data_IF_519032910785
#
_entry.id   IF_519032910785
#
_cell.length_a   1.000
_cell.length_b   1.000
_cell.length_c   1.000
_cell.angle_alpha   90.00
_cell.angle_beta   90.00
_cell.angle_gamma   90.00
#
_symmetry.space_group_name_H-M   'P 1'
#
loop_
_entity.id
_entity.type
_entity.pdbx_description
1 polymer ?
#
# COMPACT_ATOMS: atom_id res chain seq x y z
N UNK A 1 -14.35 -3.53 -24.24
CA UNK A 1 -13.73 -2.57 -23.62
C UNK A 1 -12.13 -2.67 -23.90
N UNK A 2 -12.06 -1.31 -24.64
CA UNK A 2 -10.30 -1.02 -24.71
C UNK A 2 -10.02 -0.32 -23.57
N UNK A 3 -8.90 -0.79 -22.87
CA UNK A 3 -8.24 -0.35 -21.55
C UNK A 3 -7.04 -0.42 -21.68
N UNK A 4 -6.30 -0.22 -22.82
CA UNK A 4 -4.96 0.50 -23.18
C UNK A 4 -5.14 2.13 -23.82
N UNK A 5 -5.16 2.90 -22.16
CA UNK A 5 -5.35 4.15 -22.02
C UNK A 5 -3.72 4.24 -22.85
N UNK A 6 -3.93 4.87 -24.27
CA UNK A 6 -1.76 4.61 -24.93
C UNK A 6 -1.14 5.30 -23.95
N UNK A 7 -0.06 4.99 -23.64
CA UNK A 7 1.09 5.95 -22.55
C UNK A 7 1.01 7.17 -22.99
N UNK A 8 1.23 7.45 -24.36
CA UNK A 8 1.12 8.70 -25.03
C UNK A 8 -0.17 9.49 -24.65
N UNK A 9 -1.10 9.07 -24.18
CA UNK A 9 -2.40 9.66 -23.22
C UNK A 9 -2.29 10.06 -21.72
N UNK A 10 -1.53 8.74 -21.17
CA UNK A 10 -0.73 9.65 -19.89
C UNK A 10 -0.16 10.60 -19.64
N UNK A 11 1.36 10.60 -20.31
CA UNK A 11 1.71 11.82 -20.67
C UNK A 11 1.12 12.64 -20.73
N UNK A 12 0.48 13.20 -22.09
CA UNK A 12 -0.47 14.17 -22.15
C UNK A 12 -1.05 14.84 -21.33
N UNK A 13 -1.77 14.10 -20.66
CA UNK A 13 -2.82 15.00 -19.84
C UNK A 13 -2.71 14.59 -18.18
N UNK A 14 -1.51 13.54 -17.81
CA UNK A 14 -0.97 13.46 -16.65
C UNK A 14 0.16 13.58 -16.49
N UNK A 15 1.23 14.22 -16.90
CA UNK A 15 2.85 13.99 -17.14
C UNK A 15 3.62 13.84 -15.63
N UNK A 16 2.94 14.16 -14.37
CA UNK A 16 3.27 13.66 -12.76
C UNK A 16 2.78 12.46 -12.60
N UNK A 17 1.75 11.29 -13.11
CA UNK A 17 1.68 10.23 -13.51
C UNK A 17 2.23 9.41 -13.45
N UNK A 18 2.34 10.15 -15.40
CA UNK A 18 3.35 9.16 -16.23
C UNK A 18 4.27 8.69 -15.49
N UNK A 19 5.20 9.95 -15.02
CA UNK A 19 6.84 9.95 -14.35
C UNK A 19 6.41 8.59 -12.97
N UNK A 20 5.15 8.91 -12.52
CA UNK A 20 5.38 8.02 -11.52
C UNK A 20 5.62 6.57 -11.66
N UNK A 21 4.65 6.48 -12.45
CA UNK A 21 4.28 5.08 -13.06
C UNK A 21 5.55 4.07 -13.84
N UNK A 22 6.40 5.11 -14.42
CA UNK A 22 7.79 4.96 -14.86
C UNK A 22 8.48 4.79 -13.83
N UNK A 23 8.60 5.66 -13.03
CA UNK A 23 9.89 5.14 -12.05
C UNK A 23 8.97 4.13 -11.11
N UNK A 24 7.96 3.65 -11.05
CA UNK A 24 7.47 2.25 -10.45
C UNK A 24 8.29 1.22 -11.15
N UNK A 25 7.97 1.16 -12.10
CA UNK A 25 8.07 0.10 -13.19
C UNK A 25 9.68 0.09 -13.39
N UNK A 26 10.42 1.05 -13.42
CA UNK A 26 12.13 0.95 -14.12
C UNK A 26 12.80 1.20 -13.13
N UNK A 27 12.62 1.64 -11.61
CA UNK A 27 13.62 2.16 -10.73
C UNK A 27 12.87 1.37 -9.50
N UNK A 28 13.01 0.24 -9.30
CA UNK A 28 12.69 -1.12 -8.13
C UNK A 28 13.26 -0.49 -7.17
N UNK A 29 15.01 -0.05 -7.33
CA UNK A 29 15.90 0.25 -6.06
C UNK A 29 15.71 1.97 -5.96
N UNK A 30 14.63 2.25 -6.41
CA UNK A 30 14.22 4.09 -5.61
C UNK A 30 13.32 3.97 -4.26
N UNK A 31 12.74 2.68 -4.67
CA UNK A 31 11.56 2.43 -3.25
C UNK A 31 11.68 0.67 -2.69
N UNK A 32 12.42 0.15 -3.20
CA UNK A 32 13.04 -0.59 -2.44
C UNK A 32 13.32 -0.39 -1.14
N UNK A 33 13.02 -1.34 -0.02
CA UNK A 33 13.36 -1.67 1.18
C UNK A 33 14.77 -2.07 1.58
N UNK A 34 15.78 -1.16 1.18
CA UNK A 34 17.36 -1.33 1.25
C UNK A 34 17.65 -2.71 1.68
N UNK A 35 17.04 -3.18 3.15
CA UNK A 35 17.82 -4.31 3.55
C UNK A 35 16.99 -4.90 2.61
N UNK A 36 16.39 -5.62 2.01
CA UNK A 36 15.71 -6.45 0.82
C UNK A 36 15.96 -6.16 -0.18
N UNK A 37 16.43 -4.74 -0.54
CA UNK A 37 17.04 -4.69 -1.81
C UNK A 37 18.55 -5.81 -1.93
N UNK A 38 19.00 -5.08 -0.56
CA UNK A 38 20.54 -5.47 -0.53
C UNK A 38 20.70 -7.02 -0.42
N UNK A 39 19.62 -7.63 0.22
CA UNK A 39 19.77 -9.11 0.23
C UNK A 39 19.63 -9.78 -0.78
N UNK A 40 18.12 -9.10 -1.88
CA UNK A 40 18.63 -9.70 -3.26
C UNK A 40 19.55 -9.77 -3.98
N UNK A 41 20.41 -8.70 -3.63
CA UNK A 41 21.36 -8.71 -4.47
C UNK A 41 22.82 -8.51 -4.04
N UNK A 42 22.86 -9.39 -3.28
CA UNK A 42 23.65 -9.93 -2.74
C UNK A 42 24.95 -9.36 -2.08
N UNK A 43 24.50 -8.06 -1.15
CA UNK A 43 25.34 -7.39 -0.80
C UNK A 43 25.01 -6.82 0.64
N UNK A 44 25.38 -6.27 1.35
CA UNK A 44 25.55 -5.67 2.42
C UNK A 44 24.46 -4.49 2.23
N UNK A 45 23.53 -4.01 3.40
CA UNK A 45 22.57 -2.66 3.07
C UNK A 45 23.77 -1.59 2.99
N UNK A 46 24.53 -1.80 4.27
CA UNK A 46 25.26 -0.06 3.92
C UNK A 46 26.19 -0.06 2.34
N UNK A 47 26.37 -0.84 1.68
CA UNK A 47 26.73 -0.83 1.12
C UNK A 47 25.96 -0.71 -0.27
N UNK A 48 24.70 -1.28 -0.40
CA UNK A 48 23.41 -0.76 -0.88
C UNK A 48 23.07 0.84 -0.99
N UNK A 49 22.74 1.04 -0.02
CA UNK A 49 22.70 2.84 0.71
C UNK A 49 23.84 3.36 0.13
N UNK A 50 24.59 3.24 -0.24
CA UNK A 50 26.03 3.91 -0.52
C UNK A 50 26.02 4.02 -2.01
N UNK A 51 25.93 3.03 -2.74
CA UNK A 51 25.38 3.11 -3.83
C UNK A 51 24.31 3.57 -4.56
N UNK A 52 22.96 3.55 -3.87
CA UNK A 52 22.06 4.30 -4.21
C UNK A 52 22.39 5.99 -4.22
N UNK A 53 23.19 6.64 -3.29
CA UNK A 53 23.78 7.76 -3.36
C UNK A 53 24.56 8.39 -4.54
N UNK A 54 25.24 7.43 -5.21
CA UNK A 54 26.21 8.09 -6.52
C UNK A 54 25.46 8.08 -7.70
N UNK A 55 26.07 8.73 -8.66
CA UNK A 55 25.25 9.15 -9.89
C UNK A 55 24.97 7.90 -10.54
N UNK A 56 23.48 7.75 -11.01
CA UNK A 56 23.59 6.60 -11.81
C UNK A 56 23.27 5.14 -11.10
N UNK A 57 23.10 5.14 -9.82
CA UNK A 57 23.49 4.44 -8.75
C UNK A 57 22.07 3.74 -8.47
N UNK A 58 20.58 4.63 -8.46
CA UNK A 58 19.63 3.84 -8.71
C UNK A 58 19.42 3.04 -10.16
N UNK A 59 19.53 3.36 -10.96
CA UNK A 59 19.13 2.95 -12.38
C UNK A 59 20.28 1.56 -12.49
N UNK A 60 21.03 1.73 -11.80
CA UNK A 60 21.97 0.67 -11.78
C UNK A 60 21.89 -0.46 -11.18
N UNK A 61 21.23 -0.45 -10.02
CA UNK A 61 21.01 -1.26 -8.81
C UNK A 61 19.38 -1.72 -9.22
N UNK A 62 18.49 -0.87 -9.83
CA UNK A 62 17.58 -1.41 -10.45
C UNK A 62 17.59 -2.62 -11.38
N UNK A 63 18.26 -2.20 -12.66
CA UNK A 63 18.36 -2.72 -13.71
C UNK A 63 19.27 -4.18 -12.72
N UNK A 64 19.15 -4.28 -12.17
CA UNK A 64 20.37 -5.54 -10.75
C UNK A 64 19.05 -6.47 -10.34
N UNK A 65 18.26 -5.81 -10.06
CA UNK A 65 17.21 -5.85 -9.28
C UNK A 65 15.97 -6.93 -10.26
N UNK A 66 15.86 -5.89 -11.55
CA UNK A 66 15.28 -6.81 -12.86
C UNK A 66 15.63 -7.95 -13.30
N UNK A 67 17.32 -8.07 -13.14
CA UNK A 67 17.74 -9.35 -13.37
C UNK A 67 17.63 -10.55 -12.50
N UNK A 68 17.67 -10.19 -11.53
CA UNK A 68 17.53 -10.83 -10.05
C UNK A 68 15.58 -11.30 -9.91
N UNK A 69 15.04 -11.14 -10.44
CA UNK A 69 13.84 -11.35 -10.01
C UNK A 69 13.09 -10.67 -11.28
N UNK A 70 12.61 -12.25 -12.18
CA UNK A 70 12.29 -12.05 -13.14
C UNK A 70 10.67 -11.35 -13.31
N UNK A 71 9.72 -11.82 -12.11
CA UNK A 71 8.76 -11.15 -11.77
C UNK A 71 8.83 -9.23 -11.97
N UNK A 72 9.69 -8.96 -11.82
CA UNK A 72 10.08 -7.88 -12.37
C UNK A 72 10.39 -7.05 -13.51
N UNK A 73 10.27 -8.10 -14.63
CA UNK A 73 10.61 -7.87 -16.15
C UNK A 73 9.02 -7.44 -16.49
N UNK A 74 8.26 -8.31 -16.38
CA UNK A 74 6.40 -7.34 -16.48
C UNK A 74 6.40 -6.37 -16.26
N UNK A 75 5.95 -4.94 -17.14
CA UNK A 75 5.39 -4.17 -16.57
C UNK A 75 3.88 -3.54 -17.03
N UNK A 76 3.52 -2.79 -15.83
CA UNK A 76 2.01 -2.30 -15.20
C UNK A 76 1.13 -0.82 -15.69
N UNK A 77 0.75 -0.61 -16.50
CA UNK A 77 0.29 0.90 -16.65
C UNK A 77 -1.06 0.93 -16.45
N UNK A 78 -1.94 -0.16 -16.03
CA UNK A 78 -3.25 0.07 -15.57
C UNK A 78 -2.96 0.94 -14.00
N UNK A 79 -2.93 2.00 -13.35
CA UNK A 79 -3.08 2.44 -12.36
C UNK A 79 -4.29 3.10 -11.73
N UNK A 80 -5.24 2.44 -12.26
CA UNK A 80 -6.66 2.70 -11.73
C UNK A 80 -6.91 3.34 -10.24
N UNK A 81 -7.53 4.55 -9.67
CA UNK A 81 -7.69 5.13 -8.96
C UNK A 81 -8.68 3.42 -7.88
N UNK A 82 -8.70 3.89 -6.43
CA UNK A 82 -7.51 4.24 -5.79
C UNK A 82 -6.54 2.94 -5.88
N UNK A 83 -6.97 1.84 -5.80
CA UNK A 83 -6.45 0.47 -5.49
C UNK A 83 -5.35 0.69 -5.98
N UNK A 84 -4.74 0.53 -7.21
CA UNK A 84 -3.60 0.49 -8.46
C UNK A 84 -2.62 1.47 -8.14
N UNK A 85 -3.10 2.15 -7.82
CA UNK A 85 -2.36 4.06 -7.44
C UNK A 85 -1.74 4.12 -6.08
N UNK A 86 -2.71 3.13 -5.35
CA UNK A 86 -1.94 3.29 -3.71
C UNK A 86 -0.39 2.20 -4.31
N UNK A 87 -0.02 1.54 -5.04
CA UNK A 87 0.66 1.17 -5.50
C UNK A 87 2.05 1.98 -5.61
N UNK A 88 1.93 3.20 -5.77
CA UNK A 88 2.65 4.54 -6.56
C UNK A 88 3.42 5.15 -5.03
N UNK A 89 2.44 5.40 -4.08
CA UNK A 89 2.59 6.08 -2.50
C UNK A 89 3.80 4.69 -2.08
N UNK A 90 4.74 6.16 -0.91
CA UNK A 90 5.34 5.08 -0.08
C UNK A 90 5.18 4.15 0.70
N UNK A 91 6.18 3.15 1.33
CA UNK A 91 5.33 2.15 1.88
C UNK A 91 4.87 2.39 3.05
N UNK A 92 5.23 3.06 4.22
CA UNK A 92 4.18 4.43 5.34
C UNK A 92 3.36 4.87 4.60
N UNK A 93 2.94 5.48 3.52
CA UNK A 93 1.51 5.98 3.27
C UNK A 93 0.84 4.56 2.89
N UNK A 94 1.24 3.61 2.33
CA UNK A 94 0.40 2.16 1.96
C UNK A 94 0.30 1.83 3.42
N UNK A 95 1.14 1.93 4.76
CA UNK A 95 0.69 1.60 5.64
C UNK A 95 -0.38 1.95 6.44
N UNK A 96 -0.37 3.34 6.28
CA UNK A 96 -1.29 4.51 6.87
C UNK A 96 -2.65 4.10 6.29
N UNK A 97 -2.95 3.46 5.23
CA UNK A 97 -4.14 3.39 4.44
C UNK A 97 -4.93 1.76 4.86
N UNK A 98 -3.50 1.04 4.99
CA UNK A 98 -3.87 -0.70 5.43
C UNK A 98 -4.19 -0.13 7.05
N UNK A 99 -4.05 0.09 8.12
CA UNK A 99 -4.38 0.87 9.24
C UNK A 99 -5.27 1.40 9.26
N UNK A 100 -5.46 2.56 8.45
CA UNK A 100 -6.90 3.46 9.17
C UNK A 100 -8.35 2.18 7.98
N UNK A 101 -8.29 1.50 7.37
CA UNK A 101 -8.72 0.72 6.46
C UNK A 101 -9.10 -0.59 8.03
N UNK A 102 -8.24 -1.31 8.79
CA UNK A 102 -8.03 -1.99 9.50
C UNK A 102 -9.15 -1.18 10.78
N UNK A 103 -9.06 0.00 11.07
CA UNK A 103 -9.75 0.61 11.82
C UNK A 103 -11.24 0.78 11.21
N UNK A 104 -11.51 0.84 10.26
CA UNK A 104 -13.06 1.24 9.60
C UNK A 104 -13.44 -0.18 10.22
N UNK A 105 -12.86 -1.77 9.44
CA UNK A 105 -13.43 -2.86 9.92
C UNK A 105 -13.38 -2.73 11.72
N UNK A 106 -12.57 -2.32 12.08
CA UNK A 106 -12.89 -2.58 13.95
C UNK A 106 -13.91 -1.35 14.21
N UNK A 107 -14.55 -0.62 13.72
CA UNK A 107 -15.13 0.38 14.23
C UNK A 107 -16.19 0.29 15.45
N UNK A 108 -16.59 -1.09 15.12
CA UNK A 108 -17.54 -1.94 16.10
C UNK A 108 -16.60 -1.94 17.47
N UNK A 109 -15.82 -2.16 17.35
CA UNK A 109 -15.18 -2.16 18.71
C UNK A 109 -14.17 -0.56 19.18
N UNK A 110 -14.28 0.21 18.38
CA UNK A 110 -14.17 1.44 18.85
C UNK A 110 -14.81 2.32 18.92
N UNK A 111 -16.28 2.17 18.67
CA UNK A 111 -17.65 2.51 19.56
C UNK A 111 -17.63 2.05 20.71
N UNK A 112 -16.97 1.51 21.08
CA UNK A 112 -17.15 0.70 22.94
C UNK A 112 -15.87 1.54 23.50
N UNK A 113 -14.74 2.02 22.85
CA UNK A 113 -13.65 2.48 23.38
C UNK A 113 -13.89 4.37 23.59
N UNK A 114 -15.24 4.56 23.64
CA UNK A 114 -15.60 6.02 23.23
C UNK A 114 -14.50 7.22 24.43
N UNK A 115 -14.06 6.59 25.05
CA UNK A 115 -13.21 7.46 26.19
C UNK A 115 -12.12 8.15 25.24
N UNK A 116 -11.63 9.06 25.77
CA UNK A 116 -10.50 9.70 25.00
C UNK A 116 -9.35 9.31 25.73
N UNK A 117 -9.37 8.85 26.20
CA UNK A 117 -8.32 7.60 27.47
C UNK A 117 -7.62 6.41 26.45
N UNK A 118 -8.69 6.05 26.02
CA UNK A 118 -8.63 4.46 25.23
C UNK A 118 -8.41 4.76 23.58
N UNK A 119 -8.56 5.96 23.37
CA UNK A 119 -8.39 6.32 21.77
C UNK A 119 -6.79 6.64 22.00
N UNK A 120 -6.40 7.50 22.77
CA UNK A 120 -4.90 8.03 22.50
C UNK A 120 -4.10 6.91 22.85
N UNK A 121 -4.59 5.61 23.59
CA UNK A 121 -3.74 4.30 24.10
C UNK A 121 -3.54 3.58 22.63
N UNK A 122 -5.29 3.25 21.76
CA UNK A 122 -5.02 2.84 20.61
C UNK A 122 -3.73 3.58 19.45
N UNK A 123 -4.10 4.95 19.39
CA UNK A 123 -3.44 5.42 18.54
C UNK A 123 -1.73 5.30 18.72
N UNK A 124 -1.27 4.82 20.13
CA UNK A 124 0.15 4.56 20.78
C UNK A 124 0.06 3.60 20.07
N UNK A 125 -0.53 2.69 20.41
CA UNK A 125 -0.17 1.17 19.96
C UNK A 125 -0.56 0.81 18.14
N UNK A 126 -1.60 1.53 17.45
CA UNK A 126 -1.53 1.03 16.66
C UNK A 126 -0.66 1.89 15.42
N UNK A 127 -0.17 2.91 16.32
CA UNK A 127 0.99 4.16 15.34
C UNK A 127 0.17 4.78 14.60
N UNK A 128 -1.23 5.19 14.99
CA UNK A 128 -2.17 5.77 13.69
C UNK A 128 -2.52 7.33 14.28
N UNK A 129 -2.78 8.22 13.84
CA UNK A 129 -2.85 9.42 14.38
C UNK A 129 -4.61 9.53 14.91
N UNK A 130 -4.38 10.25 15.92
CA UNK A 130 -5.80 10.66 15.82
C UNK A 130 -6.76 10.82 14.96
N UNK A 131 -6.50 12.19 14.15
CA UNK A 131 -7.09 12.15 12.76
C UNK A 131 -6.98 11.31 12.15
N UNK A 132 -6.38 10.02 12.05
CA UNK A 132 -6.65 9.03 11.29
C UNK A 132 -7.62 7.95 11.86
N UNK A 133 -7.76 8.01 13.04
CA UNK A 133 -9.31 7.18 13.69
C UNK A 133 -10.24 8.52 13.57
N UNK A 134 -10.24 9.45 13.26
CA UNK A 134 -11.71 10.19 12.99
C UNK A 134 -11.92 10.49 11.27
N UNK A 135 -10.82 9.93 10.74
CA UNK A 135 -10.92 9.43 9.17
C UNK A 135 -11.83 8.52 9.26
N UNK A 136 -11.09 7.25 10.25
CA UNK A 136 -11.87 5.78 10.05
C UNK A 136 -13.14 5.93 10.62
N UNK A 137 -13.51 6.42 11.79
CA UNK A 137 -15.41 7.00 12.39
C UNK A 137 -16.05 7.55 11.33
N UNK A 138 -15.85 8.44 10.39
CA UNK A 138 -16.32 9.46 9.54
C UNK A 138 -16.43 8.36 8.79
N UNK A 139 -15.54 8.09 7.91
CA UNK A 139 -15.82 6.53 6.65
C UNK A 139 -16.78 5.85 6.95
N UNK A 140 -16.53 5.33 7.69
CA UNK A 140 -17.44 4.10 8.54
C UNK A 140 -18.98 4.41 8.36
N UNK A 141 -19.41 5.61 9.17
CA UNK A 141 -20.91 6.10 8.45
C UNK A 141 -21.17 5.65 7.51
N UNK A 142 -20.02 6.08 6.10
CA UNK A 142 -20.90 6.10 4.97
C UNK A 142 -21.12 4.96 4.23
N UNK A 143 -21.05 3.54 4.80
CA UNK A 143 -21.19 1.93 4.65
C UNK A 143 -21.97 1.31 5.32
N UNK A 144 -22.70 0.93 4.93
CA UNK A 144 -24.24 -0.02 4.98
C UNK A 144 -23.75 -1.16 4.64
N UNK A 145 -22.90 -1.20 3.82
CA UNK A 145 -21.92 -2.52 3.50
C UNK A 145 -20.82 -3.28 4.67
N UNK A 146 -20.71 -2.47 5.57
CA UNK A 146 -19.80 -2.56 6.16
C UNK A 146 -20.07 -3.73 7.81
N UNK A 147 -21.69 -3.51 7.77
CA UNK A 147 -22.49 -3.50 8.62
C UNK A 147 -22.30 -5.30 9.25
N UNK A 148 -22.10 -5.81 8.00
CA UNK A 148 -21.98 -7.33 8.10
C UNK A 148 -20.63 -8.35 9.05
N UNK A 149 -19.76 -7.31 9.59
CA UNK A 149 -18.71 -7.74 10.32
C UNK A 149 -18.80 -7.99 11.43
N UNK A 150 -19.44 -9.54 11.19
CA UNK A 150 -20.37 -9.89 12.91
C UNK A 150 -19.06 -11.34 12.99
N UNK A 151 -17.99 -10.90 12.84
CA UNK A 151 -16.83 -12.33 13.10
C UNK A 151 -15.82 -11.49 13.91
N UNK A 152 -15.10 -10.69 13.92
CA UNK A 152 -14.03 -9.56 13.18
C UNK A 152 -13.54 -9.82 15.19
N UNK A 153 -14.82 -9.88 16.25
CA UNK A 153 -14.31 -9.50 17.82
C UNK A 153 -12.97 -10.00 18.28
N UNK A 154 -12.85 -11.31 17.51
CA UNK A 154 -11.78 -12.81 18.28
C UNK A 154 -10.14 -11.91 17.19
N UNK A 155 -10.37 -11.31 16.28
CA UNK A 155 -8.83 -10.78 15.39
C UNK A 155 -8.63 -9.32 16.39
N UNK A 156 -7.08 -9.95 16.58
CA UNK A 156 -6.62 -8.63 16.85
C UNK A 156 -6.20 -7.02 16.00
N UNK A 157 -5.85 -6.07 16.00
CA UNK A 157 -6.00 -5.10 14.79
C UNK A 157 -4.58 -5.55 13.86
N UNK A 158 -3.41 -5.98 14.36
CA UNK A 158 -2.54 -6.44 13.73
C UNK A 158 -3.12 -7.71 12.37
N UNK A 159 -3.66 -8.45 12.86
CA UNK A 159 -4.01 -9.45 12.20
C UNK A 159 -5.37 -8.64 10.55
N UNK A 160 -6.33 -7.63 11.43
CA UNK A 160 -7.02 -6.66 10.58
C UNK A 160 -5.97 -6.56 9.26
N UNK A 161 -5.08 -5.23 9.89
CA UNK A 161 -4.35 -4.60 8.88
C UNK A 161 -3.46 -5.59 8.07
N UNK A 162 -2.91 -6.54 8.70
CA UNK A 162 -2.30 -7.58 7.36
C UNK A 162 -3.52 -8.38 6.44
N UNK A 163 -4.67 -8.75 6.79
CA UNK A 163 -5.69 -9.00 6.11
C UNK A 163 -6.28 -7.60 4.81
N UNK A 164 -6.30 -6.53 5.50
CA UNK A 164 -6.40 -5.66 4.15
C UNK A 164 -5.01 -5.14 3.44
N UNK A 165 -3.71 -5.93 4.00
CA UNK A 165 -2.70 -5.44 2.27
C UNK A 165 -2.60 -6.88 2.17
N UNK A 166 -2.98 -7.93 2.69
CA UNK A 166 -3.40 -9.09 1.34
C UNK A 166 -4.43 -9.32 0.74
N UNK A 167 -5.81 -8.40 0.72
CA UNK A 167 -6.86 -8.43 0.20
C UNK A 167 -6.36 -7.29 -0.84
N UNK A 168 -5.95 -6.07 -0.75
CA UNK A 168 -4.93 -5.06 -1.97
C UNK A 168 -4.10 -5.93 -2.43
N UNK A 169 -3.12 -6.99 -2.28
CA UNK A 169 -2.63 -7.38 -3.48
C UNK A 169 -2.72 -8.40 -3.73
N UNK A 170 -4.27 -9.16 -3.24
CA UNK A 170 -4.56 -10.61 -4.27
C UNK A 170 -5.33 -9.37 -5.16
N UNK A 171 -5.99 -8.23 -5.46
CA UNK A 171 -6.84 -7.55 -5.98
C UNK A 171 -5.86 -6.97 -7.18
N UNK A 172 -4.18 -7.08 -7.09
CA UNK A 172 -3.48 -6.30 -7.93
C UNK A 172 -3.05 -7.35 -9.07
N UNK A 173 -2.58 -6.82 -10.23
CA UNK A 173 -1.58 -7.52 -10.92
C UNK A 173 -0.49 -7.94 -10.75
N UNK A 174 0.09 -8.99 -11.37
CA UNK A 174 1.28 -9.48 -10.61
C UNK A 174 2.67 -8.47 -10.85
N UNK A 175 2.52 -7.87 -11.64
CA UNK A 175 3.60 -7.07 -12.25
C UNK A 175 3.68 -5.23 -10.53
N UNK A 176 2.49 -5.55 -10.09
CA UNK A 176 2.41 -4.68 -9.19
C UNK A 176 2.69 -5.11 -7.93
N UNK A 177 2.43 -6.68 -8.03
CA UNK A 177 2.32 -7.23 -6.40
C UNK A 177 3.87 -7.52 -6.22
N UNK A 178 4.88 -7.73 -7.62
CA UNK A 178 6.16 -8.23 -7.38
C UNK A 178 7.19 -6.74 -7.04
N UNK A 179 6.21 -5.85 -7.41
CA UNK A 179 6.77 -4.90 -7.12
C UNK A 179 6.63 -4.26 -5.38
N UNK A 180 5.52 -4.21 -5.55
CA UNK A 180 5.00 -3.56 -3.94
C UNK A 180 5.07 -4.28 -2.92
N UNK A 181 6.02 -5.48 -2.92
CA UNK A 181 6.19 -6.52 -1.95
C UNK A 181 7.52 -5.58 -1.45
N UNK A 182 8.62 -5.61 -2.26
CA UNK A 182 9.96 -4.65 -2.13
C UNK A 182 10.01 -3.28 -1.11
N UNK A 183 8.89 -3.28 -0.96
CA UNK A 183 8.44 -1.74 0.08
C UNK A 183 9.11 -2.37 1.12
N UNK A 184 8.24 -3.66 1.76
CA UNK A 184 7.82 -4.11 2.72
C UNK A 184 9.27 -5.34 3.53
N UNK A 185 9.10 -5.25 4.94
CA UNK A 185 10.10 -6.30 5.22
C UNK A 185 9.27 -7.35 5.07
N UNK A 186 10.17 -9.16 4.48
CA UNK A 186 9.24 -9.93 4.77
C UNK A 186 8.80 -10.23 5.95
N UNK A 187 8.78 -9.82 7.01
CA UNK A 187 7.78 -10.15 7.92
C UNK A 187 6.22 -9.41 7.97
N UNK A 188 6.20 -8.55 7.02
CA UNK A 188 5.15 -8.03 7.02
C UNK A 188 4.45 -8.30 5.33
N UNK A 189 4.88 -9.27 5.27
CA UNK A 189 4.37 -9.86 3.82
C UNK A 189 2.51 -10.55 4.02
N UNK A 190 1.99 -10.34 3.11
CA UNK A 190 0.49 -10.89 3.31
C UNK A 190 0.67 -12.58 3.39
N UNK A 191 -0.20 -13.20 4.55
CA UNK A 191 0.28 -14.67 4.72
C UNK A 191 -1.01 -15.50 4.36
N UNK A 192 -2.62 -14.77 4.50
CA UNK A 192 -3.83 -14.80 4.20
C UNK A 192 -4.96 -13.65 4.10
N UNK A 193 -6.14 -14.05 3.88
CA UNK A 193 -6.79 -13.03 3.33
C UNK A 193 -8.52 -13.87 4.36
N UNK A 194 -9.02 -13.57 5.28
CA UNK A 194 -10.33 -14.55 5.58
C UNK A 194 -11.70 -13.65 4.66
N UNK A 195 -11.31 -12.67 5.04
CA UNK A 195 -12.34 -11.64 4.53
C UNK A 195 -11.90 -10.63 3.54
N UNK A 196 -11.68 -11.01 2.19
CA UNK A 196 -11.26 -10.31 1.01
C UNK A 196 -12.44 -9.53 0.98
N UNK A 197 -13.16 -9.10 0.65
CA UNK A 197 -14.35 -8.23 -0.12
C UNK A 197 -14.57 -7.18 1.08
N UNK A 198 -14.18 -7.16 2.33
CA UNK A 198 -14.67 -6.43 2.93
C UNK A 198 -13.39 -5.43 3.50
N UNK A 199 -12.20 -6.50 3.57
CA UNK A 199 -10.55 -5.62 3.67
C UNK A 199 -10.41 -4.95 2.23
N UNK A 200 -10.75 -5.29 1.04
CA UNK A 200 -10.56 -4.70 -0.09
C UNK A 200 -11.52 -3.29 -0.13
N UNK A 201 -12.74 -3.35 0.47
CA UNK A 201 -13.69 -2.23 0.61
C UNK A 201 -13.34 -0.98 1.73
N UNK A 202 -12.49 -1.44 2.75
CA UNK A 202 -12.13 -1.05 3.44
C UNK A 202 -10.81 -0.19 3.21
N UNK A 203 -10.31 -0.71 2.09
CA UNK A 203 -8.87 -0.18 1.20
C UNK A 203 -9.42 1.13 0.95
N UNK A 204 -10.38 0.64 -0.01
CA UNK A 204 -11.13 1.64 -1.30
C UNK A 204 -10.60 2.35 -0.58
N UNK A 205 -12.17 2.64 0.78
CA UNK A 205 -12.85 4.14 1.59
C UNK A 205 -11.33 4.36 1.94
N UNK A 206 -10.48 3.86 2.94
CA UNK A 206 -9.69 4.32 3.76
C UNK A 206 -8.69 5.38 2.69
N UNK A 207 -8.27 4.81 1.41
CA UNK A 207 -7.63 5.25 0.21
C UNK A 207 -8.18 6.50 -0.03
N UNK A 208 -9.72 6.84 -0.09
CA UNK A 208 -10.57 7.75 -0.63
C UNK A 208 -10.35 9.10 0.22
N UNK A 209 -10.80 8.33 1.61
CA UNK A 209 -10.59 9.10 2.64
C UNK A 209 -9.48 10.36 2.96
N UNK A 210 -8.29 9.79 2.33
CA UNK A 210 -6.72 9.86 3.04
C UNK A 210 -6.88 10.88 1.29
N UNK A 211 -7.36 11.14 0.76
CA UNK A 211 -6.67 11.15 -0.69
C UNK A 211 -5.79 10.38 -1.36
N UNK A 212 -5.39 9.34 -0.80
CA UNK A 212 -4.65 8.38 -1.66
C UNK A 212 -4.86 8.12 -2.82
N UNK A 213 -4.73 8.03 -3.83
CA UNK A 213 -5.14 7.71 -5.44
C UNK A 213 -5.88 8.48 -5.90
N UNK A 214 -6.38 9.47 -5.63
CA UNK A 214 -7.60 10.29 -6.66
C UNK A 214 -7.14 11.63 -6.54
N UNK A 215 -5.94 11.86 -6.16
CA UNK A 215 -5.18 12.97 -6.51
C UNK A 215 -5.41 13.35 -8.09
N UNK A 216 -6.17 14.48 -8.55
CA UNK A 216 -7.02 14.57 -10.09
C UNK A 216 -5.89 16.07 -9.97
N UNK A 217 -4.63 16.39 -9.28
CA UNK A 217 -4.07 17.48 -10.15
C UNK A 217 -3.03 17.20 -11.01
#
# INVERSE_FOLDING_TARGET
MNLSGDLRSYYAERPDLFRSVLAFNCMPAAYAMPERAAHICGMETDHFVQLLRKEGGVAALSRRLIALLPGLASVDFDFRPPLSRLALRSAGEMMRVFKVAGLILARSKLASLLDGASLRQLANESGVGIEDIAHALQSGEQSDALEAFGSVENLSLAQIVSDCFSAWMIAQSAAIRDRAVLKFHESEQPVSCSHFRQSLLAVELAAGSLGMGYDDG
#
